data_IF_014897767625
#
_entry.id   IF_014897767625
#
_cell.length_a   1.000
_cell.length_b   1.000
_cell.length_c   1.000
_cell.angle_alpha   90.00
_cell.angle_beta   90.00
_cell.angle_gamma   90.00
#
_symmetry.space_group_name_H-M   'P 1'
#
loop_
_entity.id
_entity.type
_entity.pdbx_description
1 polymer ?
#
# COMPACT_ATOMS: atom_id res chain seq x y z
N UNK A 1 -2.92 2.50 -15.91
CA UNK A 1 -2.12 2.00 -14.76
C UNK A 1 -3.83 0.44 -14.24
N UNK A 2 -4.37 1.17 -13.32
CA UNK A 2 -5.84 1.05 -12.87
C UNK A 2 -6.39 2.22 -13.45
N UNK A 3 -8.27 1.94 -12.60
CA UNK A 3 -8.79 3.05 -13.07
C UNK A 3 -8.99 4.24 -11.89
N UNK A 4 -7.58 4.92 -12.29
CA UNK A 4 -7.68 5.67 -10.78
C UNK A 4 -8.68 6.96 -10.38
N UNK A 5 -9.29 7.60 -12.40
CA UNK A 5 -10.36 8.32 -12.09
C UNK A 5 -11.49 7.93 -11.35
N UNK A 6 -11.78 6.60 -11.36
CA UNK A 6 -13.21 5.72 -10.80
C UNK A 6 -13.03 5.46 -9.59
N UNK A 7 -11.40 4.72 -9.05
CA UNK A 7 -11.34 5.09 -7.62
C UNK A 7 -11.54 5.87 -7.07
N UNK A 8 -10.78 7.04 -7.21
CA UNK A 8 -10.70 8.34 -6.37
C UNK A 8 -11.62 8.82 -5.47
N UNK A 9 -12.63 8.92 -6.03
CA UNK A 9 -13.65 9.36 -5.11
C UNK A 9 -13.96 8.51 -3.80
N UNK A 10 -14.07 7.21 -3.61
CA UNK A 10 -14.11 6.17 -2.58
C UNK A 10 -12.97 5.81 -1.81
N UNK A 11 -11.85 6.48 -1.92
CA UNK A 11 -10.63 6.25 -1.25
C UNK A 11 -9.70 7.90 -0.69
N UNK A 12 -9.54 8.00 0.96
CA UNK A 12 -8.92 8.52 1.43
C UNK A 12 -7.20 8.89 1.42
N UNK A 13 -6.80 7.57 0.62
CA UNK A 13 -5.24 7.81 0.19
C UNK A 13 -5.37 7.11 -0.67
N UNK A 14 -4.15 7.85 -1.51
CA UNK A 14 -3.72 7.00 -2.51
C UNK A 14 -2.15 6.69 -2.81
N UNK A 15 -1.87 5.80 -2.80
CA UNK A 15 -0.69 5.02 -2.94
C UNK A 15 -0.21 5.45 -4.74
N UNK A 16 0.93 6.41 -4.85
CA UNK A 16 0.96 6.46 -6.22
C UNK A 16 2.71 6.26 -6.96
N UNK A 17 2.26 5.10 -7.54
CA UNK A 17 3.49 4.42 -8.37
C UNK A 17 4.35 5.16 -9.19
N UNK A 18 5.99 5.43 -8.33
CA UNK A 18 7.03 5.99 -8.53
C UNK A 18 7.98 5.72 -9.84
N UNK A 19 7.14 5.14 -10.83
CA UNK A 19 7.74 5.21 -12.38
C UNK A 19 8.72 3.90 -11.93
N UNK A 20 9.35 2.98 -11.37
CA UNK A 20 9.80 1.96 -11.38
C UNK A 20 8.94 0.24 -11.09
N UNK A 21 8.12 0.19 -11.29
CA UNK A 21 7.03 -1.06 -11.23
C UNK A 21 6.01 -0.22 -12.09
N UNK A 22 5.59 0.72 -12.18
CA UNK A 22 4.31 1.61 -12.98
C UNK A 22 4.62 2.68 -12.96
N UNK A 23 3.82 3.41 -14.10
CA UNK A 23 3.74 5.26 -13.90
C UNK A 23 4.76 5.11 -15.06
N UNK A 24 4.75 7.37 -15.07
CA UNK A 24 5.76 7.71 -15.80
C UNK A 24 5.21 8.93 -15.45
N UNK A 25 6.26 10.02 -15.68
CA UNK A 25 6.14 11.54 -15.06
C UNK A 25 4.82 12.26 -15.26
N UNK A 26 4.11 12.25 -17.08
CA UNK A 26 2.84 12.34 -16.97
C UNK A 26 1.63 12.12 -15.85
N UNK A 27 1.52 10.73 -16.03
CA UNK A 27 0.87 9.68 -15.17
C UNK A 27 0.96 10.22 -14.06
N UNK A 28 2.06 10.37 -13.21
CA UNK A 28 2.11 10.56 -11.67
C UNK A 28 1.89 11.60 -11.20
N UNK A 29 1.95 12.74 -12.29
CA UNK A 29 1.71 14.21 -12.36
C UNK A 29 -0.40 14.13 -12.55
N UNK A 30 -0.59 13.28 -13.07
CA UNK A 30 -2.07 13.21 -13.65
C UNK A 30 -2.55 12.78 -12.20
N UNK A 31 -2.50 11.93 -12.02
CA UNK A 31 -2.53 11.16 -10.41
C UNK A 31 -2.74 12.18 -9.19
N UNK A 32 -1.85 12.50 -9.24
CA UNK A 32 -1.31 13.80 -8.03
C UNK A 32 -2.39 15.04 -8.22
N UNK A 33 -2.73 15.15 -9.22
CA UNK A 33 -3.80 16.44 -9.41
C UNK A 33 -4.98 16.37 -9.71
N UNK A 34 -5.30 14.62 -9.78
CA UNK A 34 -6.51 14.04 -9.59
C UNK A 34 -6.90 13.75 -7.92
N UNK A 35 -5.89 13.89 -7.24
CA UNK A 35 -5.93 13.49 -5.76
C UNK A 35 -6.30 14.81 -5.11
N UNK A 36 -5.53 15.81 -5.60
CA UNK A 36 -5.86 17.42 -5.02
C UNK A 36 -7.07 17.59 -5.37
N UNK A 37 -7.74 17.01 -6.72
CA UNK A 37 -9.09 17.62 -6.88
C UNK A 37 -9.99 16.86 -5.97
N UNK A 38 -9.39 15.81 -5.55
CA UNK A 38 -10.22 15.03 -4.56
C UNK A 38 -10.57 14.97 -3.11
N UNK A 39 -8.94 16.43 -2.92
CA UNK A 39 -8.81 15.95 -1.45
C UNK A 39 -8.10 14.65 -0.92
N UNK A 40 -7.86 13.81 -1.51
CA UNK A 40 -7.36 12.60 -1.30
C UNK A 40 -5.80 13.29 -1.27
N UNK A 41 -4.90 11.80 0.12
CA UNK A 41 -3.87 12.24 0.60
C UNK A 41 -2.73 11.30 -0.16
N UNK A 42 -1.52 11.96 -0.73
CA UNK A 42 -0.73 11.21 -1.16
C UNK A 42 0.53 10.62 -0.75
N UNK A 43 0.57 9.16 -1.28
CA UNK A 43 2.13 8.76 -0.60
C UNK A 43 2.34 7.97 -1.73
N UNK A 44 3.86 7.61 -1.16
CA UNK A 44 4.75 7.33 -2.30
C UNK A 44 4.55 5.75 -2.48
N UNK A 45 4.47 5.16 -3.75
CA UNK A 45 4.56 3.13 -3.87
C UNK A 45 5.56 3.45 -4.10
N UNK A 46 6.60 2.88 -3.24
CA UNK A 46 8.16 2.86 -4.14
C UNK A 46 8.41 0.86 -4.21
N UNK A 47 9.09 1.06 -5.31
CA UNK A 47 8.91 -0.60 -5.32
C UNK A 47 10.78 -0.83 -5.73
N UNK A 48 10.75 -2.18 -6.37
CA UNK A 48 12.07 -2.34 -6.95
C UNK A 48 11.54 -2.01 -8.46
N UNK A 49 13.33 -2.25 -9.05
CA UNK A 49 13.45 -1.39 -10.80
C UNK A 49 12.88 -2.78 -11.64
N UNK A 50 11.62 -2.88 -11.46
CA UNK A 50 11.20 -4.40 -12.19
C UNK A 50 9.69 -3.81 -13.25
N UNK A 51 9.89 -3.22 -14.20
CA UNK A 51 8.96 -2.41 -14.66
C UNK A 51 8.05 -3.24 -15.54
N UNK A 52 8.90 -4.21 -16.16
CA UNK A 52 8.25 -5.89 -16.81
C UNK A 52 7.45 -6.66 -15.71
N UNK A 53 7.98 -6.84 -14.23
CA UNK A 53 6.89 -7.96 -13.47
C UNK A 53 6.32 -7.06 -12.57
N UNK A 54 5.97 -5.65 -12.91
CA UNK A 54 4.89 -4.59 -12.02
C UNK A 54 5.55 -4.73 -10.94
N UNK A 55 6.98 -5.01 -10.80
CA UNK A 55 7.43 -4.78 -8.97
C UNK A 55 7.23 -6.08 -8.07
N UNK A 56 6.93 -7.09 -8.95
CA UNK A 56 6.65 -8.01 -8.24
C UNK A 56 7.72 -10.10 -8.29
N UNK A 57 8.29 -9.44 -8.96
CA UNK A 57 9.51 -10.37 -8.66
C UNK A 57 10.54 -9.90 -7.93
N UNK A 58 11.08 -10.74 -6.80
CA UNK A 58 12.35 -10.62 -5.82
C UNK A 58 13.54 -10.03 -6.77
N UNK A 59 14.29 -9.25 -6.01
CA UNK A 59 15.35 -9.39 -6.99
C UNK A 59 16.38 -8.78 -5.77
N UNK A 60 17.81 -9.50 -5.63
CA UNK A 60 19.04 -9.68 -4.82
C UNK A 60 19.38 -8.28 -4.76
N UNK A 61 18.99 -7.44 -3.71
CA UNK A 61 19.53 -5.84 -3.57
C UNK A 61 20.19 -5.99 -2.79
N UNK A 62 21.29 -4.82 -1.96
CA UNK A 62 21.76 -5.00 -1.07
C UNK A 62 21.10 -3.60 -0.40
N UNK A 63 21.35 -3.28 1.13
CA UNK A 63 20.67 -2.20 2.07
C UNK A 63 20.78 -0.81 1.41
N UNK A 64 21.91 -0.79 1.09
CA UNK A 64 22.84 0.74 0.53
C UNK A 64 21.61 0.56 -0.70
N UNK A 65 22.00 0.17 -1.74
CA UNK A 65 21.22 0.15 -3.10
C UNK A 65 19.82 0.53 -2.88
N UNK A 66 19.30 -0.64 -2.40
CA UNK A 66 17.83 0.02 -2.03
C UNK A 66 17.07 1.11 -1.48
N UNK A 67 17.92 1.47 -0.11
CA UNK A 67 17.72 2.62 0.36
C UNK A 67 17.74 3.84 -0.66
N UNK A 68 18.68 3.88 -1.88
CA UNK A 68 18.49 5.11 -2.69
C UNK A 68 17.67 4.62 -3.46
N UNK A 69 17.54 3.58 -4.43
CA UNK A 69 16.29 3.07 -5.04
C UNK A 69 14.88 4.09 -4.53
N UNK A 70 14.60 3.58 -3.22
CA UNK A 70 13.33 3.98 -2.60
C UNK A 70 13.93 5.74 -2.72
N UNK A 71 14.43 6.31 -2.02
CA UNK A 71 14.91 7.50 -1.85
C UNK A 71 14.77 8.44 -3.16
N UNK A 72 15.24 7.90 -4.11
CA UNK A 72 15.56 8.48 -5.55
C UNK A 72 13.51 8.68 -6.23
N UNK A 73 12.80 7.33 -6.23
CA UNK A 73 11.52 7.42 -6.31
C UNK A 73 10.54 8.29 -5.24
N UNK A 74 10.77 8.12 -3.97
CA UNK A 74 10.27 9.58 -3.16
C UNK A 74 10.53 10.90 -3.80
N UNK A 75 12.02 11.22 -4.13
CA UNK A 75 12.15 12.98 -4.34
C UNK A 75 11.30 12.94 -5.86
N UNK A 76 11.24 11.96 -6.53
CA UNK A 76 10.62 11.92 -7.69
C UNK A 76 9.25 12.18 -7.92
N UNK A 77 8.45 11.79 -6.85
CA UNK A 77 6.45 11.85 -6.66
C UNK A 77 6.89 13.28 -5.42
N UNK A 78 8.06 13.69 -4.79
CA UNK A 78 7.98 15.08 -4.10
C UNK A 78 7.77 16.20 -5.00
N UNK A 79 8.73 16.12 -5.98
CA UNK A 79 8.64 17.09 -7.26
C UNK A 79 7.72 17.35 -7.11
N UNK A 80 6.68 16.39 -7.69
CA UNK A 80 5.04 16.61 -8.13
C UNK A 80 4.56 17.31 -7.21
N UNK A 81 4.46 16.79 -5.75
CA UNK A 81 3.85 17.37 -4.88
C UNK A 81 4.21 19.00 -4.15
N UNK A 82 5.35 19.00 -4.22
CA UNK A 82 5.84 20.41 -3.90
C UNK A 82 4.87 21.53 -5.20
N UNK A 83 4.96 20.94 -6.53
CA UNK A 83 4.22 21.88 -7.31
C UNK A 83 3.09 22.05 -7.47
N UNK A 84 2.10 21.25 -6.84
CA UNK A 84 0.99 20.84 -6.22
C UNK A 84 0.72 21.63 -4.80
N UNK A 85 1.79 22.04 -4.44
CA UNK A 85 1.31 22.38 -3.10
C UNK A 85 0.72 21.45 -2.20
N UNK A 86 0.91 20.25 -1.90
CA UNK A 86 0.85 19.03 -1.25
C UNK A 86 1.73 18.23 -0.42
N UNK A 87 1.48 17.63 0.76
CA UNK A 87 2.45 17.09 1.63
C UNK A 87 2.50 15.59 0.78
N UNK A 88 3.49 14.87 1.20
CA UNK A 88 3.94 13.68 1.37
C UNK A 88 3.40 13.39 2.25
N UNK A 89 2.24 12.17 2.51
CA UNK A 89 1.45 11.75 3.50
C UNK A 89 1.88 10.35 3.99
N UNK A 90 2.41 9.59 3.54
CA UNK A 90 2.91 8.69 3.83
C UNK A 90 4.10 7.72 2.55
N UNK A 91 4.87 6.59 2.93
CA UNK A 91 5.13 5.41 2.39
C UNK A 91 4.59 4.51 2.35
N UNK A 92 4.85 3.54 1.19
CA UNK A 92 4.39 1.99 1.03
C UNK A 92 5.02 1.73 0.32
N UNK A 93 6.06 0.45 0.71
CA UNK A 93 6.15 -0.55 -0.05
C UNK A 93 5.78 -0.89 -1.39
N UNK A 94 5.64 -1.10 -2.69
CA UNK A 94 5.22 -2.00 -3.31
C UNK A 94 5.70 -3.55 -3.89
N UNK A 95 4.44 -4.30 -3.89
CA UNK A 95 4.78 -5.54 -4.68
C UNK A 95 5.97 -6.70 -3.61
N UNK A 96 6.43 -7.02 -4.45
CA UNK A 96 7.93 -7.81 -3.66
C UNK A 96 8.37 -7.15 -2.86
N UNK A 97 9.00 -5.95 -3.02
CA UNK A 97 9.56 -5.34 -1.80
C UNK A 97 8.92 -4.95 -0.74
N UNK A 98 7.51 -4.84 -0.63
CA UNK A 98 6.68 -5.25 0.53
C UNK A 98 6.70 -6.61 1.39
N UNK A 99 6.47 -7.91 0.78
CA UNK A 99 6.93 -9.20 1.09
C UNK A 99 7.97 -9.54 1.68
N UNK A 100 9.44 -8.94 0.93
CA UNK A 100 10.59 -8.54 1.32
C UNK A 100 10.69 -8.17 2.70
N UNK A 101 10.79 -6.71 2.84
CA UNK A 101 10.96 -6.02 3.93
C UNK A 101 10.00 -6.54 5.18
N UNK A 102 9.21 -7.73 5.21
CA UNK A 102 8.46 -8.05 5.81
C UNK A 102 8.89 -9.16 6.67
N UNK A 103 9.87 -9.74 5.72
CA UNK A 103 10.68 -10.82 6.18
C UNK A 103 12.28 -10.85 6.04
N UNK A 104 12.82 -9.90 5.46
CA UNK A 104 14.14 -9.46 5.68
C UNK A 104 14.75 -8.39 6.10
N UNK A 105 15.51 -8.80 7.17
CA UNK A 105 15.97 -7.12 8.23
C UNK A 105 16.49 -6.77 7.12
N UNK A 106 17.38 -6.55 6.12
CA UNK A 106 18.33 -5.36 5.46
C UNK A 106 17.28 -4.90 4.54
N UNK A 107 16.28 -5.43 4.05
CA UNK A 107 15.30 -4.62 3.33
C UNK A 107 14.59 -3.46 4.26
N UNK A 108 14.24 -4.05 5.38
CA UNK A 108 12.99 -3.61 6.23
C UNK A 108 14.19 -2.31 6.72
N UNK A 109 15.34 -2.38 7.28
CA UNK A 109 16.38 -1.35 7.08
C UNK A 109 16.12 -0.67 5.57
N UNK A 110 16.66 -0.54 5.09
CA UNK A 110 16.57 0.42 3.40
C UNK A 110 15.37 1.17 3.31
N UNK A 111 14.22 0.62 3.56
CA UNK A 111 12.93 1.17 3.57
C UNK A 111 12.98 2.40 4.92
N UNK A 112 13.28 2.00 6.07
CA UNK A 112 13.03 3.13 7.09
C UNK A 112 14.36 3.70 7.03
N UNK A 113 15.58 3.74 6.21
CA UNK A 113 16.48 4.28 5.83
C UNK A 113 16.00 5.83 5.38
N UNK A 114 15.27 5.66 3.81
CA UNK A 114 14.89 6.50 3.53
C UNK A 114 13.42 6.81 3.70
N UNK A 115 12.82 6.77 4.49
CA UNK A 115 11.62 6.89 5.34
C UNK A 115 11.83 7.87 6.30
N UNK A 116 13.42 7.85 7.07
CA UNK A 116 13.76 8.67 7.93
C UNK A 116 14.29 10.34 7.50
N UNK A 117 14.10 10.12 6.23
CA UNK A 117 14.95 11.37 5.23
C UNK A 117 13.07 12.51 5.37
N UNK A 118 12.17 11.50 5.45
CA UNK A 118 11.05 12.49 5.31
C UNK A 118 9.92 12.47 6.72
N UNK A 119 10.28 11.39 7.46
CA UNK A 119 9.73 11.77 8.48
C UNK A 119 8.10 11.23 8.35
N UNK A 120 7.50 10.97 7.39
CA UNK A 120 5.93 10.36 7.20
C UNK A 120 5.93 8.65 7.84
N UNK A 121 4.80 8.40 7.99
CA UNK A 121 4.21 7.16 8.02
C UNK A 121 4.18 6.18 6.96
N UNK A 122 4.64 5.31 7.77
CA UNK A 122 5.37 4.07 6.79
C UNK A 122 4.43 2.81 6.92
N UNK A 123 3.68 2.37 5.83
CA UNK A 123 2.00 1.52 5.63
C UNK A 123 2.66 0.29 6.02
N UNK A 124 2.90 -0.89 6.22
CA UNK A 124 2.87 -2.46 6.11
C UNK A 124 2.17 -3.06 7.27
N UNK A 125 2.87 -4.54 6.83
CA UNK A 125 1.75 -5.46 7.68
C UNK A 125 2.51 -5.52 8.68
N UNK A 126 1.33 -5.78 10.03
CA UNK A 126 1.16 -6.00 11.73
C UNK A 126 2.19 -7.39 11.45
N UNK A 127 2.45 -7.23 13.19
CA UNK A 127 3.64 -8.59 13.49
C UNK A 127 4.73 -9.31 12.10
N UNK A 128 5.27 -8.25 11.47
CA UNK A 128 6.16 -8.40 10.63
C UNK A 128 7.43 -7.88 11.16
N UNK A 129 8.38 -8.25 10.22
CA UNK A 129 9.58 -6.58 10.35
C UNK A 129 9.43 -5.30 10.03
N UNK A 130 8.11 -4.95 9.51
CA UNK A 130 7.76 -3.35 9.07
C UNK A 130 7.51 -3.08 10.49
N UNK A 131 6.98 -3.69 11.18
CA UNK A 131 6.29 -3.26 12.66
C UNK A 131 7.71 -2.96 13.81
N UNK A 132 8.24 -4.04 13.95
CA UNK A 132 9.23 -4.58 14.52
C UNK A 132 10.90 -3.31 14.24
N UNK A 133 11.30 -3.41 13.20
CA UNK A 133 12.46 -2.45 12.51
C UNK A 133 11.70 -0.71 12.16
N UNK A 134 10.61 -0.52 11.68
CA UNK A 134 10.48 0.73 11.82
C UNK A 134 9.80 1.56 12.90
N UNK A 135 8.95 0.46 14.35
CA UNK A 135 8.88 1.03 15.42
C UNK A 135 10.76 1.13 16.37
N UNK A 136 11.48 0.52 16.17
CA UNK A 136 12.49 0.29 16.95
C UNK A 136 13.51 1.65 16.02
N UNK A 137 12.92 2.49 14.94
CA UNK A 137 13.52 3.32 14.49
C UNK A 137 12.55 4.90 14.67
N UNK A 138 12.11 4.23 15.49
CA UNK A 138 10.67 5.61 15.88
C UNK A 138 9.77 6.22 14.67
N UNK A 139 9.60 5.58 13.92
CA UNK A 139 8.74 6.08 12.62
C UNK A 139 7.36 5.44 13.05
N UNK A 140 6.65 6.32 12.69
CA UNK A 140 5.07 6.21 12.47
C UNK A 140 5.15 5.09 11.53
N UNK A 141 4.34 3.71 12.23
CA UNK A 141 3.69 2.45 11.73
C UNK A 141 2.53 2.58 11.70
N UNK A 142 1.70 2.47 10.29
CA UNK A 142 0.71 1.93 10.31
C UNK A 142 0.52 0.97 9.69
N UNK A 143 -0.64 -0.14 10.58
CA UNK A 143 -0.94 -1.46 10.22
C UNK A 143 -1.70 -1.50 8.90
N UNK A 144 -1.48 -1.89 8.05
CA UNK A 144 -2.33 -2.28 6.73
C UNK A 144 -3.26 -3.71 6.74
N UNK A 145 -4.11 -3.62 5.96
CA UNK A 145 -5.33 -4.82 5.79
C UNK A 145 -5.52 -4.41 4.24
N UNK A 146 -5.71 -5.61 3.95
CA UNK A 146 -5.91 -5.80 2.58
C UNK A 146 -7.03 -6.76 1.93
N UNK A 147 -8.23 -6.13 1.89
CA UNK A 147 -9.53 -6.23 1.21
C UNK A 147 -9.63 -7.42 -0.07
N UNK A 148 -8.74 -6.79 -0.81
CA UNK A 148 -8.88 -7.69 -2.13
C UNK A 148 -7.61 -8.76 -2.44
N UNK A 149 -6.81 -8.88 -1.68
CA UNK A 149 -6.17 -10.05 -1.52
C UNK A 149 -6.05 -11.33 -0.42
N UNK A 150 -5.99 -12.18 -0.72
CA UNK A 150 -5.79 -13.78 0.15
C UNK A 150 -4.69 -13.65 1.10
N UNK A 151 -5.01 -14.28 1.78
CA UNK A 151 -3.63 -14.51 3.16
C UNK A 151 -3.81 -16.03 3.14
N UNK A 152 -2.64 -16.54 3.40
CA UNK A 152 -2.17 -18.04 3.60
C UNK A 152 -2.40 -18.27 5.29
N UNK A 153 -2.30 -19.77 5.75
CA UNK A 153 -2.57 -19.49 6.91
C UNK A 153 -1.81 -19.58 8.11
N UNK A 154 -0.43 -18.83 7.65
CA UNK A 154 0.55 -18.14 8.38
C UNK A 154 0.17 -16.35 8.53
N UNK A 155 -0.97 -16.07 7.80
CA UNK A 155 -1.20 -14.53 7.60
C UNK A 155 0.20 -14.00 6.70
N UNK A 156 0.50 -14.87 6.03
CA UNK A 156 1.20 -13.94 4.32
C UNK A 156 0.15 -13.23 3.80
N UNK A 157 0.64 -12.07 2.60
CA UNK A 157 -0.12 -12.14 1.76
C UNK A 157 0.27 -13.34 0.67
N UNK A 158 -0.72 -13.63 -0.10
CA UNK A 158 -0.67 -14.15 -1.25
C UNK A 158 -0.47 -13.00 -2.75
N UNK A 159 0.56 -12.32 -2.79
CA UNK A 159 0.64 -11.80 -4.13
C UNK A 159 0.83 -12.19 -5.34
N UNK A 160 0.12 -12.40 -6.57
CA UNK A 160 -0.04 -12.08 -7.63
C UNK A 160 0.06 -11.74 -8.57
N UNK A 161 0.81 -12.49 -9.69
CA UNK A 161 1.14 -11.36 -11.00
C UNK A 161 -0.13 -10.36 -11.25
N UNK A 162 -0.96 -11.12 -11.41
CA UNK A 162 -2.46 -10.98 -12.13
C UNK A 162 -3.48 -10.88 -10.91
N UNK A 163 -4.50 -9.94 -10.60
CA UNK A 163 -5.46 -9.79 -9.60
C UNK A 163 -6.83 -10.51 -10.88
N UNK A 164 -7.52 -11.04 -9.77
CA UNK A 164 -9.12 -11.31 -10.22
C UNK A 164 -10.16 -10.63 -9.84
N UNK A 165 -11.25 -10.46 -10.42
CA UNK A 165 -12.06 -10.31 -9.45
C UNK A 165 -12.48 -10.42 -8.25
N UNK A 166 -13.38 -9.58 -7.34
CA UNK A 166 -13.26 -9.79 -5.96
C UNK A 166 -14.69 -9.51 -5.38
N UNK A 167 -15.60 -10.46 -4.97
CA UNK A 167 -16.78 -9.60 -4.88
C UNK A 167 -16.66 -8.40 -3.92
N UNK A 168 -17.34 -7.46 -3.96
CA UNK A 168 -17.23 -6.05 -3.07
C UNK A 168 -17.91 -6.41 -1.82
N UNK A 169 -19.05 -7.32 -1.87
CA UNK A 169 -19.93 -7.55 -0.56
C UNK A 169 -18.58 -8.20 0.71
N UNK A 170 -17.66 -9.37 -0.50
CA UNK A 170 -16.93 -10.30 0.36
C UNK A 170 -15.37 -9.35 1.01
N UNK A 171 -15.03 -8.45 -0.08
CA UNK A 171 -14.38 -7.42 0.84
C UNK A 171 -14.61 -6.34 1.83
N UNK A 172 -16.17 -6.21 1.49
CA UNK A 172 -16.27 -4.89 2.97
C UNK A 172 -16.41 -5.60 3.86
N UNK A 173 -17.11 -6.97 3.85
CA UNK A 173 -17.42 -8.08 4.99
C UNK A 173 -15.76 -8.56 5.94
N UNK A 174 -14.91 -8.53 5.18
CA UNK A 174 -13.29 -8.12 5.62
C UNK A 174 -13.08 -7.31 6.15
N UNK A 175 -13.05 -6.22 5.68
CA UNK A 175 -12.71 -4.91 6.60
C UNK A 175 -13.61 -4.51 7.84
N UNK A 176 -14.89 -4.88 7.65
CA UNK A 176 -15.58 -5.30 8.84
C UNK A 176 -15.48 -5.72 10.08
N UNK A 177 -14.97 -7.13 9.88
CA UNK A 177 -14.43 -8.12 10.22
C UNK A 177 -12.97 -7.98 11.20
N UNK A 178 -12.24 -7.28 10.41
CA UNK A 178 -10.98 -6.83 10.63
C UNK A 178 -10.96 -5.68 11.44
N UNK A 179 -11.99 -4.76 11.51
CA UNK A 179 -12.26 -3.22 12.09
C UNK A 179 -12.42 -4.12 13.50
N UNK A 180 -14.04 -4.92 13.57
CA UNK A 180 -14.48 -5.38 14.44
C UNK A 180 -13.77 -6.20 15.57
N UNK A 181 -13.51 -7.27 14.72
CA UNK A 181 -13.05 -8.19 15.74
C UNK A 181 -11.65 -8.75 15.34
N UNK A 182 -10.97 -8.03 15.08
CA UNK A 182 -9.51 -7.82 14.71
C UNK A 182 -9.14 -9.20 13.49
N UNK A 183 -9.61 -9.77 12.83
CA UNK A 183 -9.87 -11.19 12.28
C UNK A 183 -10.03 -10.93 11.21
N UNK A 184 -9.60 -12.21 10.22
CA UNK A 184 -9.66 -12.43 8.72
C UNK A 184 -9.68 -14.37 8.30
N UNK A 185 -9.96 -14.56 7.53
CA UNK A 185 -9.69 -15.51 7.38
C UNK A 185 -8.92 -16.28 6.23
N UNK A 186 -8.13 -16.99 6.31
CA UNK A 186 -6.95 -17.72 5.09
C UNK A 186 -7.85 -18.09 4.54
N UNK A 187 -7.40 -18.33 2.84
CA UNK A 187 -7.49 -19.45 1.82
C UNK A 187 -7.98 -20.56 2.23
N UNK A 188 -7.40 -21.48 2.95
CA UNK A 188 -7.91 -22.37 3.57
C UNK A 188 -8.81 -22.44 4.89
N UNK A 189 -9.78 -21.32 5.03
CA UNK A 189 -10.71 -20.94 6.50
C UNK A 189 -10.15 -20.85 7.74
N UNK A 190 -8.81 -21.11 7.91
CA UNK A 190 -8.38 -20.85 9.17
C UNK A 190 -8.31 -18.96 9.80
N UNK A 191 -8.48 -18.89 10.95
CA UNK A 191 -8.89 -17.59 11.44
C UNK A 191 -7.67 -17.33 11.71
N UNK A 192 -7.10 -15.89 11.39
CA UNK A 192 -6.49 -15.13 11.37
C UNK A 192 -6.26 -13.61 12.48
N UNK A 193 -5.56 -13.30 13.16
CA UNK A 193 -5.04 -11.95 14.17
C UNK A 193 -4.46 -10.87 13.05
N UNK A 194 -5.60 -9.57 12.54
CA UNK A 194 -4.96 -8.85 12.14
C UNK A 194 -5.49 -7.62 12.74
N UNK A 195 -4.56 -6.75 12.36
CA UNK A 195 -4.34 -5.29 12.52
C UNK A 195 -4.69 -4.31 11.69
N UNK A 196 -6.08 -3.24 11.39
CA UNK A 196 -6.61 -2.64 10.68
C UNK A 196 -6.35 -1.52 10.67
N UNK A 197 -5.60 -0.52 10.63
CA UNK A 197 -4.86 0.76 11.30
C UNK A 197 -6.02 1.73 9.61
N UNK A 198 -5.47 1.06 8.62
CA UNK A 198 -5.87 1.18 6.93
C UNK A 198 -6.01 0.53 6.35
N UNK A 199 -6.88 0.32 5.41
CA UNK A 199 -7.17 -0.93 4.37
C UNK A 199 -6.49 -0.65 2.98
N UNK A 200 -6.03 -1.21 2.56
CA UNK A 200 -5.03 -1.52 0.78
C UNK A 200 -6.66 -1.90 -0.15
N UNK A 201 -6.65 -1.47 -1.18
CA UNK A 201 -7.48 -1.80 -2.36
C UNK A 201 -6.67 -1.57 -3.51
N UNK A 202 -6.71 -2.46 -4.71
CA UNK A 202 -5.62 -2.77 -5.45
C UNK A 202 -6.45 -1.72 -7.19
N UNK A 203 -5.78 -0.70 -7.16
CA UNK A 203 -6.42 -0.07 -8.43
C UNK A 203 -6.64 -1.11 -9.66
N UNK A 204 -5.81 -1.88 -10.07
CA UNK A 204 -5.42 -2.91 -11.16
C UNK A 204 -6.43 -4.24 -10.68
N UNK A 205 -7.08 -4.21 -9.77
CA UNK A 205 -8.02 -5.06 -9.58
C UNK A 205 -9.48 -5.07 -10.78
N UNK A 206 -10.41 -5.76 -11.55
CA UNK A 206 -10.76 -5.91 -12.65
C UNK A 206 -11.94 -4.98 -12.65
N UNK A 207 -12.36 -4.99 -11.03
CA UNK A 207 -13.56 -4.34 -10.56
C UNK A 207 -13.19 -3.23 -9.30
N UNK A 208 -11.98 -2.64 -9.58
CA UNK A 208 -11.59 -2.28 -8.27
C UNK A 208 -12.43 -0.73 -7.80
N UNK A 209 -13.23 -0.29 -8.67
CA UNK A 209 -14.17 0.63 -8.11
C UNK A 209 -15.09 0.08 -6.95
N UNK A 210 -16.04 -0.90 -8.07
CA UNK A 210 -16.92 -1.34 -7.03
C UNK A 210 -16.97 -1.92 -5.35
N UNK A 211 -15.38 -2.68 -5.77
CA UNK A 211 -14.69 -2.69 -4.45
C UNK A 211 -14.38 -1.80 -3.58
N UNK A 212 -13.94 -0.80 -4.08
CA UNK A 212 -13.17 0.66 -3.52
C UNK A 212 -15.30 1.75 -2.42
N UNK A 213 -15.84 1.54 -3.74
CA UNK A 213 -17.26 1.84 -3.10
C UNK A 213 -18.01 1.02 -1.59
N UNK A 214 -18.01 0.08 -2.26
CA UNK A 214 -18.44 -1.44 -1.26
C UNK A 214 -17.76 -1.33 0.31
N UNK A 215 -16.40 -1.05 0.20
CA UNK A 215 -15.52 -0.86 1.19
C UNK A 215 -15.45 0.97 1.99
N UNK A 216 -15.69 1.44 1.17
CA UNK A 216 -15.98 3.36 1.69
C UNK A 216 -16.99 3.22 2.91
N UNK A 217 -18.40 2.42 2.33
CA UNK A 217 -19.66 2.81 2.94
C UNK A 217 -19.48 1.53 3.62
N UNK A 218 -19.12 0.34 3.77
CA UNK A 218 -18.36 -0.30 5.23
C UNK A 218 -17.92 0.21 6.46
N UNK A 219 -16.64 1.28 5.90
CA UNK A 219 -15.70 2.22 6.95
C UNK A 219 -17.25 2.81 7.62
N UNK A 220 -18.02 3.78 6.40
CA UNK A 220 -18.50 5.10 7.24
C UNK A 220 -19.55 4.59 7.64
N UNK A 221 -19.85 3.25 7.81
CA UNK A 221 -21.08 2.78 8.70
C UNK A 221 -20.75 2.58 9.59
N UNK A 222 -19.66 2.23 10.14
CA UNK A 222 -18.54 1.49 11.22
C UNK A 222 -18.20 2.81 12.20
N UNK A 223 -18.45 3.81 11.51
CA UNK A 223 -17.92 5.55 11.97
C UNK A 223 -19.17 5.78 13.05
N UNK A 224 -20.18 5.65 12.17
CA UNK A 224 -21.42 6.06 12.71
C UNK A 224 -22.10 5.10 13.94
N UNK A 225 -21.28 3.66 14.48
CA UNK A 225 -21.65 3.57 15.28
C UNK A 225 -21.14 3.44 16.34
#
# INVERSE_FOLDING_TARGET
MGDDEGVMPFISQANVACGFHGSDPNHMRRTVDLAQQHGVKVGAHVSLPDLAGFGRREMKIDREEMANIILYQIGALKGFLDQAGMPLSHIKPHGALYGMAARMEHIAHAVADAADVYKVPVLGLANTLHETVYGARGLEFQAEFFADLDYDDNGRLLITREHHAVDPAVAAKRVVDAAISGTTTSVNGVSLQVRAETVCIHSDTPNAVEIARAVQEAVAALKAA
#
